data_IF_831726065522
#
_entry.id   IF_831726065522
#
_cell.length_a   1.000
_cell.length_b   1.000
_cell.length_c   1.000
_cell.angle_alpha   90.00
_cell.angle_beta   90.00
_cell.angle_gamma   90.00
#
_symmetry.space_group_name_H-M   'P 1'
#
loop_
_entity.id
_entity.type
_entity.pdbx_description
1 polymer ?
#
# COMPACT_ATOMS: atom_id res chain seq x y z
N UNK A 1 -11.63 -25.91 -35.22
CA UNK A 1 -11.25 -24.43 -35.09
C UNK A 1 -12.42 -23.69 -34.02
N UNK A 2 -13.67 -24.12 -33.72
CA UNK A 2 -14.37 -23.55 -31.96
C UNK A 2 -13.46 -23.94 -30.57
N UNK A 3 -12.73 -24.80 -30.62
CA UNK A 3 -12.14 -25.25 -29.01
C UNK A 3 -11.37 -24.56 -28.67
N UNK A 4 -10.39 -24.15 -29.73
CA UNK A 4 -8.89 -22.49 -29.65
C UNK A 4 -9.50 -21.14 -29.40
N UNK A 5 -10.58 -21.41 -30.41
CA UNK A 5 -11.32 -19.76 -29.38
C UNK A 5 -12.18 -19.81 -28.20
N UNK A 6 -12.65 -21.01 -27.68
CA UNK A 6 -12.92 -20.68 -26.22
C UNK A 6 -11.65 -20.95 -25.91
N UNK A 7 -10.66 -21.47 -25.53
CA UNK A 7 -10.08 -21.77 -25.00
C UNK A 7 -8.88 -20.02 -25.26
N UNK A 8 -8.49 -19.39 -26.16
CA UNK A 8 -8.68 -18.03 -26.14
C UNK A 8 -9.33 -16.87 -25.34
N UNK A 9 -10.25 -17.69 -25.49
CA UNK A 9 -11.78 -16.42 -24.80
C UNK A 9 -11.45 -16.41 -22.88
N UNK A 10 -11.24 -17.81 -22.70
CA UNK A 10 -11.43 -17.85 -21.52
C UNK A 10 -9.61 -17.53 -20.71
N UNK A 11 -8.45 -17.99 -21.81
CA UNK A 11 -7.42 -17.39 -21.00
C UNK A 11 -7.59 -15.88 -21.08
N UNK A 12 -8.05 -14.99 -22.08
CA UNK A 12 -8.43 -13.56 -22.30
C UNK A 12 -9.37 -13.31 -20.80
N UNK A 13 -10.22 -14.09 -20.47
CA UNK A 13 -11.51 -14.07 -19.30
C UNK A 13 -10.62 -13.91 -18.05
N UNK A 14 -9.72 -15.05 -18.18
CA UNK A 14 -8.86 -15.21 -16.84
C UNK A 14 -7.78 -14.49 -16.28
N UNK A 15 -6.90 -13.63 -17.83
CA UNK A 15 -6.17 -12.58 -17.71
C UNK A 15 -6.76 -11.24 -16.99
N UNK A 16 -7.86 -11.12 -17.72
CA UNK A 16 -8.49 -10.00 -16.94
C UNK A 16 -9.14 -10.17 -15.76
N UNK A 17 -9.57 -11.01 -15.31
CA UNK A 17 -10.04 -11.28 -14.45
C UNK A 17 -8.64 -11.31 -13.15
N UNK A 18 -7.44 -11.75 -13.88
CA UNK A 18 -6.02 -11.64 -12.75
C UNK A 18 -5.73 -9.83 -12.88
N UNK A 19 -5.98 -8.89 -13.85
CA UNK A 19 -5.75 -7.46 -14.14
C UNK A 19 -6.47 -7.03 -13.17
N UNK A 20 -7.88 -7.29 -12.37
CA UNK A 20 -8.17 -6.46 -10.86
C UNK A 20 -7.91 -6.92 -9.77
N UNK A 21 -7.11 -7.68 -9.74
CA UNK A 21 -6.16 -8.51 -8.81
C UNK A 21 -5.57 -7.64 -7.86
N UNK A 22 -4.45 -7.07 -8.69
CA UNK A 22 -3.66 -5.57 -7.74
C UNK A 22 -3.20 -5.02 -8.43
N UNK A 23 -3.25 -3.74 -8.21
CA UNK A 23 -2.83 -2.55 -8.75
C UNK A 23 -2.53 -1.86 -7.25
N UNK A 24 -1.40 -2.15 -6.54
CA UNK A 24 -0.95 -1.84 -5.14
C UNK A 24 -1.18 -0.11 -5.21
N UNK A 25 -0.92 0.54 -5.61
CA UNK A 25 -1.03 1.59 -5.61
C UNK A 25 -2.76 2.18 -5.64
N UNK A 26 -3.79 1.63 -5.88
CA UNK A 26 -5.01 1.69 -5.96
C UNK A 26 -5.71 1.48 -4.56
N UNK A 27 -5.11 0.45 -3.26
CA UNK A 27 -5.07 -0.77 -2.30
C UNK A 27 -5.14 0.63 -1.17
N UNK A 28 -4.56 1.26 -0.83
CA UNK A 28 -4.03 1.98 0.10
C UNK A 28 -5.44 3.48 0.35
N UNK A 29 -5.94 3.23 -1.01
CA UNK A 29 -6.82 4.89 -1.35
C UNK A 29 -7.99 3.89 -0.71
N UNK A 30 -8.22 2.55 -1.43
CA UNK A 30 -9.99 1.76 -0.76
C UNK A 30 -9.39 1.83 0.76
N UNK A 31 -8.43 1.71 1.66
CA UNK A 31 -8.53 1.77 3.10
C UNK A 31 -8.80 3.03 3.81
N UNK A 32 -8.61 4.07 3.04
CA UNK A 32 -8.84 5.74 3.81
C UNK A 32 -10.46 5.49 3.58
N UNK A 33 -10.71 6.70 5.08
CA UNK A 33 -12.10 6.39 5.27
C UNK A 33 -12.41 7.86 4.24
N UNK A 34 -13.88 7.87 4.25
CA UNK A 34 -14.57 9.19 3.11
C UNK A 34 -13.87 10.39 4.20
N UNK A 35 -13.88 10.73 5.35
CA UNK A 35 -13.72 11.56 6.02
C UNK A 35 -11.60 12.13 5.36
N UNK A 36 -10.88 11.02 5.67
CA UNK A 36 -9.24 10.81 5.32
C UNK A 36 -9.71 11.18 3.36
N UNK A 37 -10.34 11.30 2.73
CA UNK A 37 -10.00 11.27 1.69
C UNK A 37 -10.98 13.34 1.37
N UNK A 38 -12.23 12.87 2.13
CA UNK A 38 -12.35 14.75 2.01
C UNK A 38 -11.41 15.17 2.12
N UNK A 39 -10.50 14.73 3.49
CA UNK A 39 -9.29 16.10 3.87
C UNK A 39 -8.19 15.95 3.25
N UNK A 40 -7.81 14.85 2.16
CA UNK A 40 -7.11 15.01 1.00
C UNK A 40 -7.16 15.88 0.23
N UNK A 41 -8.65 15.73 -0.26
CA UNK A 41 -9.11 16.47 -1.59
C UNK A 41 -8.97 17.88 -1.04
N UNK A 42 -9.19 18.64 -0.36
CA UNK A 42 -9.09 19.69 0.56
C UNK A 42 -7.70 20.34 0.67
N UNK A 43 -7.21 19.44 1.28
CA UNK A 43 -5.31 19.53 1.37
C UNK A 43 -4.75 19.63 -0.29
N UNK A 44 -4.89 18.99 -1.27
CA UNK A 44 -4.58 19.07 -2.88
C UNK A 44 -5.34 20.92 -3.25
N UNK A 45 -6.74 20.90 -2.82
CA UNK A 45 -7.41 21.99 -3.07
C UNK A 45 -6.50 23.35 -2.42
N UNK A 46 -5.65 23.07 -1.38
CA UNK A 46 -4.99 24.20 -0.84
C UNK A 46 -3.44 24.09 -1.19
N UNK A 47 -3.45 23.68 -2.33
CA UNK A 47 -1.82 23.13 -2.54
C UNK A 47 -0.99 22.48 -1.72
N UNK A 48 -1.64 22.08 -0.71
CA UNK A 48 -1.00 21.39 0.33
C UNK A 48 -0.52 22.35 1.78
N UNK A 49 -1.38 23.66 1.82
CA UNK A 49 -1.08 24.17 2.55
C UNK A 49 -2.31 23.99 4.18
N UNK A 50 -0.94 23.62 4.73
CA UNK A 50 -2.03 23.29 6.36
C UNK A 50 -2.38 24.61 6.87
N UNK A 51 -2.04 26.11 6.84
CA UNK A 51 -2.65 26.85 7.84
C UNK A 51 -3.66 27.21 7.05
N UNK A 52 -4.00 27.14 5.60
CA UNK A 52 -5.35 27.71 4.66
C UNK A 52 -6.51 26.08 4.92
N UNK A 53 -6.24 25.43 5.28
CA UNK A 53 -6.87 23.77 5.64
C UNK A 53 -7.64 24.69 7.50
N UNK A 54 -6.14 25.39 8.30
CA UNK A 54 -6.58 25.55 9.71
C UNK A 54 -8.06 26.51 9.47
N UNK A 55 -8.13 27.62 8.34
CA UNK A 55 -9.00 28.36 8.30
C UNK A 55 -10.10 28.07 7.51
N UNK A 56 -10.11 26.92 6.53
CA UNK A 56 -10.92 25.95 5.92
C UNK A 56 -11.82 25.47 7.21
N UNK A 57 -11.56 25.04 7.69
CA UNK A 57 -12.11 24.28 9.29
C UNK A 57 -12.09 24.55 10.31
N UNK A 58 -12.42 26.09 10.42
CA UNK A 58 -12.31 26.44 11.32
C UNK A 58 -11.70 26.28 12.89
N UNK A 59 -10.49 25.97 12.46
CA UNK A 59 -9.80 25.15 13.83
C UNK A 59 -8.01 25.16 13.85
N UNK A 60 -7.36 25.31 15.07
CA UNK A 60 -6.32 25.94 15.53
C UNK A 60 -5.15 24.70 14.16
N UNK A 61 -4.00 25.44 13.46
CA UNK A 61 -3.32 25.02 12.91
C UNK A 61 -2.11 23.59 13.63
N UNK A 62 -1.98 23.54 15.29
CA UNK A 62 -1.91 22.37 15.36
C UNK A 62 -2.78 21.01 15.44
N UNK A 63 -4.33 21.71 15.02
CA UNK A 63 -5.20 20.78 15.46
C UNK A 63 -5.37 19.99 13.56
N UNK A 64 -4.83 20.64 12.89
CA UNK A 64 -4.90 20.34 11.29
C UNK A 64 -3.93 19.01 11.04
N UNK A 65 -2.67 19.90 11.59
CA UNK A 65 -1.18 19.13 11.81
C UNK A 65 -1.39 17.55 12.25
N UNK A 66 -1.89 17.73 13.30
CA UNK A 66 -2.00 16.25 13.98
C UNK A 66 -3.20 15.47 13.06
N UNK A 67 -4.29 16.09 12.56
CA UNK A 67 -4.41 15.30 11.88
C UNK A 67 -3.41 14.66 10.28
N UNK A 68 -2.91 15.46 9.73
CA UNK A 68 -2.69 15.44 8.36
C UNK A 68 -1.35 14.17 9.48
N UNK A 69 -0.69 14.33 10.49
CA UNK A 69 0.26 13.71 10.59
C UNK A 69 -0.01 11.52 10.61
N UNK A 70 -1.48 12.42 11.57
CA UNK A 70 -2.34 10.59 11.34
C UNK A 70 -2.69 9.80 10.52
N UNK A 71 -3.22 11.28 9.60
CA UNK A 71 -2.77 10.32 8.01
C UNK A 71 -2.08 9.95 7.39
N UNK A 72 -1.05 10.49 7.19
CA UNK A 72 0.61 9.81 6.84
C UNK A 72 0.77 8.41 7.64
N UNK A 73 0.70 8.43 8.77
CA UNK A 73 1.00 7.38 9.76
C UNK A 73 -0.25 6.38 8.85
N UNK A 74 -0.94 6.50 9.23
CA UNK A 74 -2.29 5.22 8.07
C UNK A 74 -1.70 5.14 7.21
N UNK A 75 -1.08 5.67 6.20
CA UNK A 75 -0.83 5.35 4.62
C UNK A 75 0.34 4.63 4.87
N UNK A 76 1.28 5.33 5.74
CA UNK A 76 3.00 3.97 5.67
C UNK A 76 2.33 2.33 6.72
N UNK A 77 1.64 3.00 7.25
CA UNK A 77 1.31 1.22 7.90
C UNK A 77 0.26 0.03 6.52
N UNK A 78 -0.52 1.19 5.49
CA UNK A 78 -1.04 0.41 4.74
C UNK A 78 -0.14 -0.12 3.54
N UNK A 79 1.01 1.14 3.07
CA UNK A 79 1.96 0.69 2.30
C UNK A 79 2.84 -0.77 3.20
N UNK A 80 3.59 -0.47 4.11
CA UNK A 80 4.16 -1.74 4.69
C UNK A 80 3.35 -3.08 5.42
N UNK A 81 2.09 -3.30 5.02
CA UNK A 81 1.20 -4.07 4.51
C UNK A 81 1.22 -4.68 3.26
N UNK A 82 1.14 -3.87 2.37
CA UNK A 82 1.43 -4.05 1.35
C UNK A 82 2.83 -4.56 0.66
N UNK A 83 3.71 -4.11 1.14
CA UNK A 83 5.20 -4.62 1.20
C UNK A 83 5.48 -5.65 1.32
N UNK A 84 5.10 -6.34 2.29
CA UNK A 84 4.31 -8.26 2.28
C UNK A 84 3.94 -8.92 1.25
N UNK A 85 4.91 -8.75 0.46
CA UNK A 85 5.15 -9.84 -1.33
C UNK A 85 4.84 -10.85 -0.43
N UNK A 86 4.26 -11.45 -1.80
CA UNK A 86 4.50 -13.29 -1.75
C UNK A 86 5.52 -13.97 -0.71
N UNK A 87 6.95 -13.87 -0.94
CA UNK A 87 8.16 -13.83 -0.25
C UNK A 87 7.77 -14.02 1.23
N UNK A 88 8.03 -12.70 1.75
CA UNK A 88 7.77 -12.86 3.10
C UNK A 88 6.09 -13.19 3.84
N UNK A 89 5.52 -13.25 3.39
CA UNK A 89 4.57 -14.44 3.56
C UNK A 89 4.51 -16.15 3.42
N UNK A 90 5.62 -16.02 2.49
CA UNK A 90 6.01 -17.42 2.31
C UNK A 90 7.04 -17.52 3.70
N UNK A 91 8.15 -16.65 3.67
CA UNK A 91 9.30 -16.77 4.61
C UNK A 91 8.53 -16.67 6.45
N UNK A 92 8.12 -16.58 6.50
CA UNK A 92 6.85 -16.61 7.68
C UNK A 92 5.90 -17.81 7.97
N UNK A 93 5.36 -18.67 6.81
CA UNK A 93 4.85 -19.53 6.72
C UNK A 93 5.90 -20.73 6.90
N UNK A 94 7.35 -20.29 6.88
CA UNK A 94 8.09 -21.57 7.14
C UNK A 94 8.51 -21.33 8.13
N UNK A 95 8.58 -20.41 8.66
CA UNK A 95 8.60 -20.26 10.17
C UNK A 95 7.75 -20.69 11.47
N UNK A 96 6.81 -20.51 10.85
CA UNK A 96 5.78 -21.13 11.50
C UNK A 96 5.44 -22.68 11.55
N UNK A 97 6.08 -23.29 10.44
CA UNK A 97 6.03 -24.75 10.64
C UNK A 97 7.47 -25.04 11.14
N UNK A 98 7.85 -24.18 11.46
CA UNK A 98 9.55 -24.74 12.49
C UNK A 98 10.82 -25.24 11.02
N UNK A 99 10.46 -24.65 9.93
CA UNK A 99 11.27 -25.08 8.83
C UNK A 99 12.44 -24.20 8.71
N UNK A 100 12.48 -23.01 9.65
CA UNK A 100 13.62 -21.95 9.50
C UNK A 100 13.51 -21.68 11.15
N UNK A 101 15.04 -21.57 11.55
CA UNK A 101 15.06 -21.25 12.76
C UNK A 101 14.89 -19.17 13.23
N UNK A 102 14.85 -18.39 14.31
CA UNK A 102 14.48 -17.52 14.60
C UNK A 102 15.56 -16.64 13.97
N UNK A 103 16.90 -17.15 14.12
CA UNK A 103 17.96 -16.51 13.51
C UNK A 103 18.02 -16.04 12.18
N UNK A 104 17.81 -17.27 11.48
CA UNK A 104 18.15 -17.15 9.58
C UNK A 104 16.57 -16.74 9.29
N UNK A 105 15.33 -16.78 9.97
CA UNK A 105 14.30 -15.87 9.37
C UNK A 105 14.83 -14.55 9.75
N UNK A 106 15.26 -14.04 11.10
CA UNK A 106 15.00 -12.80 10.84
C UNK A 106 16.43 -12.13 10.19
N UNK A 107 17.37 -13.10 9.57
CA UNK A 107 18.80 -12.30 9.21
C UNK A 107 18.11 -11.82 7.32
N UNK A 108 17.23 -13.17 6.81
CA UNK A 108 16.52 -13.12 5.91
C UNK A 108 15.74 -11.68 5.53
N UNK A 109 14.65 -12.03 6.49
CA UNK A 109 13.26 -10.92 6.67
C UNK A 109 14.13 -9.34 6.80
N UNK A 110 15.55 -9.13 7.26
CA UNK A 110 16.41 -7.88 7.33
C UNK A 110 16.65 -7.63 5.64
N UNK A 111 17.42 -8.45 5.39
CA UNK A 111 18.18 -8.20 4.05
C UNK A 111 17.19 -7.86 2.95
N UNK A 112 15.88 -8.75 2.64
CA UNK A 112 14.88 -8.15 2.15
C UNK A 112 14.08 -6.82 2.35
N UNK A 113 13.72 -6.33 3.50
CA UNK A 113 13.64 -4.56 3.64
C UNK A 113 14.93 -3.86 2.79
N UNK A 114 16.12 -4.17 3.46
CA UNK A 114 16.76 -3.49 3.24
C UNK A 114 17.11 -3.37 1.60
N UNK A 115 16.13 -4.45 1.10
CA UNK A 115 16.42 -4.09 -0.38
C UNK A 115 15.31 -3.41 -1.47
N UNK A 116 14.07 -3.89 -0.32
CA UNK A 116 12.90 -2.98 -1.00
C UNK A 116 12.70 -1.40 -0.04
N UNK A 117 13.80 -1.22 0.83
CA UNK A 117 13.93 -0.08 1.21
C UNK A 117 14.57 0.98 -0.47
N UNK A 118 15.52 0.59 -0.14
CA UNK A 118 16.69 0.30 -1.95
C UNK A 118 16.37 0.43 -2.95
N UNK A 119 14.87 -0.13 -3.41
CA UNK A 119 14.52 -0.01 -4.58
C UNK A 119 13.07 1.08 -4.70
N UNK A 120 13.11 1.40 -3.50
CA UNK A 120 11.84 2.74 -3.18
C UNK A 120 12.25 3.78 -3.33
N UNK A 121 14.09 4.39 -2.60
CA UNK A 121 14.45 5.31 -2.98
C UNK A 121 15.25 5.41 -4.21
N UNK A 122 15.45 4.55 -4.86
CA UNK A 122 16.07 5.14 -6.17
C UNK A 122 14.48 5.22 -7.40
N UNK A 123 13.27 5.59 -7.04
CA UNK A 123 12.26 6.01 -8.14
C UNK A 123 12.31 7.93 -8.06
N UNK A 124 12.65 8.13 -8.76
CA UNK A 124 12.14 9.53 -9.04
C UNK A 124 10.92 10.46 -8.80
#
# INVERSE_FOLDING_TARGET
MDADLKKLKLDVEYEQQRRRVQDPERRWVEQLSDEDLAFLKRFLLTSGTLKDLAKQYGISYPTVRLRLDRLIEKVKLLDERETRGPFELKLRSLYADGRLDDGTFRDVLRAYREEEDQHDARLP
#
